data_IF_944826580090
#
_entry.id   IF_944826580090
#
_cell.length_a   1.000
_cell.length_b   1.000
_cell.length_c   1.000
_cell.angle_alpha   90.00
_cell.angle_beta   90.00
_cell.angle_gamma   90.00
#
_symmetry.space_group_name_H-M   'P 1'
#
loop_
_entity.id
_entity.type
_entity.pdbx_description
1 polymer ?
#
# COMPACT_ATOMS: atom_id res chain seq x y z
N UNK A 1 -2.23 -12.49 28.60
CA UNK A 1 -2.66 -11.61 28.70
C UNK A 1 -4.34 -11.68 27.53
N UNK A 2 -5.01 -11.98 28.09
CA UNK A 2 -6.60 -12.18 27.09
C UNK A 2 -7.15 -10.67 26.83
N UNK A 3 -6.30 -9.64 25.65
CA UNK A 3 -6.70 -8.52 25.37
C UNK A 3 -8.55 -8.34 25.03
N UNK A 4 -8.76 -7.75 26.12
CA UNK A 4 -10.26 -6.88 25.67
C UNK A 4 -10.54 -6.79 24.69
N UNK A 5 -12.05 -7.17 24.88
CA UNK A 5 -12.58 -7.27 23.18
C UNK A 5 -12.77 -5.65 22.51
N UNK A 6 -12.84 -4.63 23.88
CA UNK A 6 -13.01 -3.23 23.36
C UNK A 6 -11.78 -2.66 22.62
N UNK A 7 -11.14 -3.15 23.43
CA UNK A 7 -9.29 -2.90 22.83
C UNK A 7 -9.20 -3.48 21.53
N UNK A 8 -9.61 -4.78 21.00
CA UNK A 8 -9.29 -5.35 19.88
C UNK A 8 -10.23 -4.40 18.64
N UNK A 9 -11.34 -4.23 19.34
CA UNK A 9 -12.14 -3.48 18.22
C UNK A 9 -11.84 -1.89 17.94
N UNK A 10 -10.53 -1.31 19.12
CA UNK A 10 -10.33 -0.28 18.77
C UNK A 10 -9.00 -0.21 18.03
N UNK A 11 -8.64 -1.29 17.76
CA UNK A 11 -7.13 -1.65 16.67
C UNK A 11 -7.46 -1.67 15.82
N UNK A 12 -8.50 -2.37 15.55
CA UNK A 12 -9.03 -3.43 14.29
C UNK A 12 -9.71 -2.06 13.25
N UNK A 13 -10.31 -0.85 14.24
CA UNK A 13 -10.60 0.54 13.80
C UNK A 13 -9.63 1.18 13.11
N UNK A 14 -8.74 1.79 13.69
CA UNK A 14 -7.00 2.30 13.25
C UNK A 14 -6.54 1.42 12.36
N UNK A 15 -6.51 0.43 12.61
CA UNK A 15 -5.29 -0.69 11.62
C UNK A 15 -6.58 -0.16 10.10
N UNK A 16 -7.74 0.03 9.77
CA UNK A 16 -8.71 -0.14 8.84
C UNK A 16 -8.81 1.67 8.11
N UNK A 17 -8.43 2.66 9.02
CA UNK A 17 -8.27 4.12 8.75
C UNK A 17 -7.28 4.51 7.56
N UNK A 18 -8.21 4.80 6.63
CA UNK A 18 -7.66 5.51 5.82
C UNK A 18 -6.88 6.56 5.56
N UNK A 19 -5.76 7.07 5.19
CA UNK A 19 -4.88 8.61 4.94
C UNK A 19 -5.23 9.07 4.12
N UNK A 20 -6.18 9.82 3.75
CA UNK A 20 -6.40 10.66 2.96
C UNK A 20 -6.00 11.91 2.55
N UNK A 21 -4.40 12.38 2.93
CA UNK A 21 -3.58 13.21 2.67
C UNK A 21 -2.29 12.64 1.85
N UNK A 22 -2.13 13.74 1.43
CA UNK A 22 -0.42 13.62 1.00
C UNK A 22 0.41 14.46 1.76
N UNK A 23 1.44 13.54 1.77
CA UNK A 23 2.29 13.72 2.97
C UNK A 23 3.92 14.58 2.61
N UNK A 24 3.80 14.47 1.34
CA UNK A 24 4.76 15.18 0.30
C UNK A 24 5.38 16.82 0.93
N UNK A 25 6.16 17.30 0.79
CA UNK A 25 7.54 16.40 1.92
C UNK A 25 7.18 16.60 3.39
N UNK A 26 6.90 17.39 3.65
CA UNK A 26 6.10 17.93 5.16
C UNK A 26 5.16 17.65 5.43
N UNK A 27 4.04 17.42 4.66
CA UNK A 27 2.32 17.80 4.56
C UNK A 27 2.22 19.06 4.40
N UNK A 28 2.89 19.71 3.47
CA UNK A 28 2.40 21.33 2.70
C UNK A 28 1.49 20.66 2.15
N UNK A 29 1.40 19.68 1.69
CA UNK A 29 0.10 19.75 0.88
C UNK A 29 -1.37 19.43 0.61
N UNK A 30 -2.11 20.30 0.18
CA UNK A 30 -3.46 20.13 0.55
C UNK A 30 -3.99 19.04 0.19
N UNK A 31 -3.54 18.54 -1.01
CA UNK A 31 -4.15 17.51 -1.80
C UNK A 31 -4.24 16.77 -1.34
N UNK A 32 -5.28 15.41 -2.00
CA UNK A 32 -5.77 14.22 -1.44
C UNK A 32 -4.41 13.36 -1.95
N UNK A 33 -4.61 12.22 -0.73
CA UNK A 33 -3.49 10.94 -1.48
C UNK A 33 -4.75 10.19 -2.19
N UNK A 34 -4.02 9.93 -3.48
CA UNK A 34 -4.46 8.91 -4.33
C UNK A 34 -4.23 7.45 -3.72
N UNK A 35 -4.76 6.90 -4.40
CA UNK A 35 -3.55 5.23 -4.48
C UNK A 35 -2.55 5.06 -5.19
N UNK A 36 -1.64 5.52 -4.74
CA UNK A 36 -0.23 5.04 -5.18
C UNK A 36 0.20 4.27 -5.11
N UNK A 37 1.18 3.67 -6.38
CA UNK A 37 1.61 2.69 -6.41
C UNK A 37 3.02 2.37 -5.91
N UNK A 38 3.79 1.80 -5.20
CA UNK A 38 5.10 2.30 -4.99
C UNK A 38 5.98 1.30 -5.81
N UNK A 39 5.39 0.26 -6.41
CA UNK A 39 6.18 -0.64 -7.49
C UNK A 39 5.07 -0.21 -9.10
N UNK A 40 5.56 0.33 -10.34
CA UNK A 40 5.22 0.91 -10.82
C UNK A 40 4.13 -0.44 -11.86
N UNK A 41 2.66 -0.04 -11.59
CA UNK A 41 1.70 -1.38 -12.26
C UNK A 41 2.05 -1.65 -13.79
N UNK A 42 2.42 -0.58 -14.74
CA UNK A 42 1.52 -1.04 -15.91
C UNK A 42 3.35 -1.22 -16.58
N UNK A 43 3.86 -1.72 -15.86
CA UNK A 43 5.26 -2.02 -16.15
C UNK A 43 5.96 -3.24 -15.52
N UNK A 44 6.17 -2.87 -14.20
CA UNK A 44 6.82 -3.90 -13.10
C UNK A 44 6.04 -5.07 -12.94
N UNK A 45 4.80 -4.46 -12.70
CA UNK A 45 4.12 -5.43 -12.04
C UNK A 45 3.10 -5.76 -13.28
N UNK A 46 3.12 -5.58 -14.37
CA UNK A 46 2.38 -6.20 -15.64
C UNK A 46 3.52 -7.40 -16.10
N UNK A 47 4.78 -6.59 -15.78
CA UNK A 47 5.97 -7.80 -16.31
C UNK A 47 6.30 -8.88 -15.33
N UNK A 48 5.51 -8.91 -14.91
CA UNK A 48 5.63 -10.28 -13.26
C UNK A 48 4.03 -10.70 -12.70
N UNK A 49 3.35 -10.31 -13.47
CA UNK A 49 1.82 -10.83 -13.50
C UNK A 49 1.47 -12.11 -13.97
N UNK A 50 1.24 -12.99 -12.70
CA UNK A 50 0.75 -14.37 -13.54
C UNK A 50 -1.18 -14.40 -13.51
N UNK A 51 -2.09 -14.85 -14.43
CA UNK A 51 -3.33 -14.07 -14.44
C UNK A 51 -4.30 -12.99 -13.73
N UNK A 52 -3.51 -11.88 -14.06
CA UNK A 52 -3.44 -10.52 -13.09
C UNK A 52 -3.26 -10.17 -11.70
N UNK A 53 -2.32 -11.31 -11.34
CA UNK A 53 -2.20 -11.38 -10.22
C UNK A 53 -0.67 -11.27 -9.73
N UNK A 54 -0.20 -10.97 -8.68
CA UNK A 54 1.55 -11.03 -8.25
C UNK A 54 1.67 -11.31 -6.86
N UNK A 55 2.75 -12.23 -6.64
CA UNK A 55 2.57 -12.56 -4.99
C UNK A 55 3.15 -11.48 -4.39
N UNK A 56 2.52 -11.31 -3.21
CA UNK A 56 2.94 -9.99 -2.56
C UNK A 56 2.79 -10.72 -1.22
N UNK A 57 3.55 -10.28 0.00
CA UNK A 57 3.79 -10.48 1.46
C UNK A 57 2.73 -9.60 1.99
N UNK A 58 1.87 -10.24 3.00
CA UNK A 58 0.77 -9.87 3.46
C UNK A 58 0.57 -9.51 4.67
N UNK A 59 0.58 -8.38 5.52
CA UNK A 59 0.52 -8.45 7.10
C UNK A 59 -1.16 -9.56 7.21
N UNK A 60 -1.28 -10.50 8.32
CA UNK A 60 -2.19 -11.36 8.78
C UNK A 60 -2.14 -10.80 10.39
N UNK A 61 -3.49 -10.27 10.71
CA UNK A 61 -3.25 -9.65 12.04
C UNK A 61 -4.20 -10.84 12.78
N UNK A 62 -3.53 -11.40 13.81
CA UNK A 62 -4.15 -12.32 14.66
C UNK A 62 -4.45 -11.71 16.00
N UNK A 63 -5.05 -11.53 16.32
CA UNK A 63 -5.33 -10.89 18.44
C UNK A 63 -4.77 -12.08 19.19
N UNK A 64 -4.91 -13.24 19.10
CA UNK A 64 -4.59 -14.37 19.35
C UNK A 64 -3.40 -15.10 19.60
N UNK A 65 -2.87 -14.85 18.44
CA UNK A 65 -1.55 -15.67 18.01
C UNK A 65 -0.19 -14.10 17.44
N UNK A 66 -0.96 -13.18 17.04
CA UNK A 66 0.29 -12.03 17.14
C UNK A 66 0.33 -11.67 15.79
N UNK A 67 0.69 -10.64 15.43
CA UNK A 67 0.83 -9.92 13.53
C UNK A 67 1.85 -11.24 13.16
N UNK A 68 1.21 -11.83 12.03
CA UNK A 68 1.76 -12.83 10.99
C UNK A 68 2.44 -12.47 9.81
N UNK A 69 3.31 -12.56 8.66
CA UNK A 69 2.80 -12.11 7.55
C UNK A 69 2.85 -13.72 6.72
N UNK A 70 2.15 -13.08 5.31
CA UNK A 70 1.76 -14.44 4.57
C UNK A 70 2.14 -13.96 2.75
N UNK A 71 2.60 -15.12 2.13
CA UNK A 71 2.38 -14.65 0.59
C UNK A 71 1.07 -15.11 0.55
N UNK A 72 0.98 -13.92 -0.61
CA UNK A 72 -0.65 -13.92 -1.28
C UNK A 72 -0.84 -13.54 -2.90
N UNK A 73 -1.42 -14.54 -3.66
CA UNK A 73 -1.84 -13.54 -4.75
C UNK A 73 -2.45 -11.94 -4.49
N UNK A 74 -2.01 -11.22 -4.97
CA UNK A 74 -2.72 -9.65 -5.16
C UNK A 74 -3.08 -9.90 -6.40
N UNK A 75 -4.07 -8.78 -6.81
CA UNK A 75 -4.30 -8.28 -7.87
C UNK A 75 -3.22 -7.44 -8.23
N UNK A 76 -2.91 -6.91 -9.48
CA UNK A 76 -1.80 -6.39 -9.57
C UNK A 76 -2.10 -4.34 -9.27
N UNK A 77 -3.60 -4.39 -9.76
CA UNK A 77 -3.87 -2.89 -9.36
C UNK A 77 -4.43 -2.40 -8.01
N UNK A 78 -3.87 -3.59 -7.01
CA UNK A 78 -3.83 -3.54 -5.67
C UNK A 78 -2.70 -3.56 -4.97
N UNK A 79 -1.78 -4.36 -5.40
CA UNK A 79 -0.61 -4.96 -5.14
C UNK A 79 0.50 -3.52 -5.24
N UNK A 80 1.60 -3.14 -4.06
CA UNK A 80 1.98 -1.93 -3.48
C UNK A 80 1.12 -0.79 -3.79
N UNK A 81 0.02 -0.90 -3.73
CA UNK A 81 -0.40 0.58 -3.14
C UNK A 81 -0.69 0.83 -1.64
N UNK A 82 -0.21 2.22 -1.52
CA UNK A 82 -0.41 2.81 -0.41
C UNK A 82 -1.27 4.06 -0.91
N UNK A 83 -1.76 5.10 0.50
CA UNK A 83 -1.98 5.96 0.50
C UNK A 83 -1.33 7.30 1.32
N UNK A 84 -0.77 7.84 0.38
CA UNK A 84 0.12 9.12 1.09
C UNK A 84 1.09 10.29 0.02
N UNK A 85 0.49 9.93 -1.53
CA UNK A 85 0.91 11.10 -2.28
C UNK A 85 -0.32 11.48 -3.10
N UNK A 86 0.02 12.76 -3.37
CA UNK A 86 -1.24 12.73 -4.76
C UNK A 86 -0.81 12.48 -5.88
N UNK A 87 -1.36 12.64 -7.02
CA UNK A 87 -1.05 12.10 -8.28
C UNK A 87 0.16 13.29 -8.52
N UNK A 88 0.21 14.39 -8.35
CA UNK A 88 1.17 15.05 -8.91
C UNK A 88 2.58 14.84 -8.02
N UNK A 89 2.64 14.42 -6.98
CA UNK A 89 3.44 13.97 -6.04
C UNK A 89 4.30 13.00 -6.60
N UNK A 90 3.07 11.75 -6.57
CA UNK A 90 3.48 10.87 -6.96
C UNK A 90 3.74 10.58 -8.07
N UNK A 91 3.57 11.00 -9.42
CA UNK A 91 4.30 11.18 -10.66
C UNK A 91 6.01 12.01 -10.58
N UNK A 92 6.18 12.77 -9.86
CA UNK A 92 7.19 13.85 -9.64
C UNK A 92 8.02 12.82 -8.74
N UNK A 93 7.74 12.10 -7.82
CA UNK A 93 9.01 11.29 -7.17
C UNK A 93 9.52 9.98 -7.56
N UNK A 94 8.12 9.00 -8.59
CA UNK A 94 8.79 7.99 -9.71
C UNK A 94 9.19 8.34 -10.82
N UNK A 95 8.85 9.42 -11.57
CA UNK A 95 9.22 9.82 -13.21
C UNK A 95 10.66 9.35 -13.46
N UNK A 96 11.74 9.56 -12.45
CA UNK A 96 12.99 9.27 -13.02
C UNK A 96 12.96 8.01 -13.48
N UNK A 97 12.06 6.61 -12.51
CA UNK A 97 12.41 5.47 -12.34
C UNK A 97 11.27 5.08 -13.25
N UNK A 98 10.41 5.02 -13.69
CA UNK A 98 9.47 5.09 -14.13
C UNK A 98 9.87 5.33 -16.03
N UNK A 99 10.45 6.33 -16.34
CA UNK A 99 11.03 6.64 -17.23
C UNK A 99 12.12 5.83 -18.44
N UNK A 100 12.75 5.20 -17.22
CA UNK A 100 13.75 4.49 -17.54
C UNK A 100 13.48 3.00 -17.67
N UNK A 101 14.66 2.25 -18.21
CA UNK A 101 14.26 0.73 -19.28
C UNK A 101 14.56 0.01 -17.99
N UNK A 102 13.37 -1.58 -17.88
CA UNK A 102 13.93 -2.47 -17.40
C UNK A 102 14.52 -2.99 -17.80
N UNK A 103 15.89 -3.37 -16.70
CA UNK A 103 17.04 -3.99 -17.17
C UNK A 103 16.98 -5.31 -16.94
#
# INVERSE_FOLDING_TARGET
>A
MTIDSEFKGFIAKQINKKFCRCFWPFEECKKEAIRAHSIQNSRVLQAIEQNGHVVMLQPKINFDEGPKAEFKDVGRNKATTFTGLCGEHDNQLFKPIDDSEIK
#
